data_IF_662002998510
#
_entry.id   IF_662002998510
#
_cell.length_a   1.000
_cell.length_b   1.000
_cell.length_c   1.000
_cell.angle_alpha   90.00
_cell.angle_beta   90.00
_cell.angle_gamma   90.00
#
_symmetry.space_group_name_H-M   'P 1'
#
loop_
_entity.id
_entity.type
_entity.pdbx_description
1 polymer ?
#
# COMPACT_ATOMS: atom_id res chain seq x y z
N UNK A 1 -10.48 2.73 -6.61
CA UNK A 1 -9.40 1.02 -6.72
C UNK A 1 -9.04 1.46 -5.05
N UNK A 2 -9.56 -0.39 -4.91
CA UNK A 2 -8.76 -0.80 -3.67
C UNK A 2 -7.16 -1.18 -3.95
N UNK A 3 -6.53 -0.68 -3.59
CA UNK A 3 -4.70 -1.01 -3.73
C UNK A 3 -4.40 -0.28 -5.37
N UNK A 4 -3.32 -1.45 -5.83
CA UNK A 4 -2.96 -0.97 -7.49
C UNK A 4 -1.99 -1.94 -7.48
N UNK A 5 -1.70 -1.93 -8.99
CA UNK A 5 -0.75 -3.01 -9.64
C UNK A 5 0.83 -2.41 -8.61
N UNK A 6 1.16 -1.35 -8.80
CA UNK A 6 1.84 -0.96 -7.47
C UNK A 6 2.76 -1.70 -6.54
N UNK A 7 1.18 -1.68 -5.70
CA UNK A 7 1.04 -1.89 -4.11
C UNK A 7 1.36 -3.47 -4.37
N UNK A 8 1.09 -4.42 -5.40
CA UNK A 8 1.28 -5.61 -5.58
C UNK A 8 2.38 -6.15 -5.99
N UNK A 9 3.45 -5.65 -6.94
CA UNK A 9 4.81 -5.48 -7.17
C UNK A 9 5.72 -5.41 -6.42
N UNK A 10 5.94 -3.56 -5.60
CA UNK A 10 6.50 -3.22 -4.67
C UNK A 10 6.58 -3.49 -3.41
N UNK A 11 5.29 -4.33 -2.60
CA UNK A 11 5.31 -4.68 -1.52
C UNK A 11 4.90 -6.37 -1.42
N UNK A 12 3.88 -6.77 -2.01
CA UNK A 12 3.70 -8.51 -1.96
C UNK A 12 4.62 -8.94 -2.63
N UNK A 13 4.81 -8.56 -4.26
CA UNK A 13 5.74 -9.89 -4.54
C UNK A 13 7.50 -9.48 -4.07
N UNK A 14 7.86 -8.06 -3.77
CA UNK A 14 9.10 -7.75 -3.09
C UNK A 14 8.87 -8.57 -1.82
N UNK A 15 8.06 -8.77 -0.99
CA UNK A 15 7.96 -9.46 0.31
C UNK A 15 8.32 -11.04 0.34
N UNK A 16 7.30 -11.21 -0.77
CA UNK A 16 7.79 -13.23 -1.56
C UNK A 16 9.05 -13.36 -1.69
N UNK A 17 9.72 -12.81 -2.81
CA UNK A 17 10.82 -12.41 -3.33
C UNK A 17 12.17 -12.41 -2.18
N UNK A 18 11.71 -11.22 -0.85
CA UNK A 18 12.88 -11.37 0.42
C UNK A 18 12.74 -12.42 1.05
N UNK A 19 11.67 -13.06 1.08
CA UNK A 19 11.36 -14.34 2.14
C UNK A 19 11.85 -15.74 0.97
N UNK A 20 12.37 -15.42 0.15
CA UNK A 20 12.78 -16.34 -0.83
C UNK A 20 11.83 -17.39 -1.17
N UNK A 21 10.13 -17.19 -0.84
CA UNK A 21 9.00 -17.83 -1.66
C UNK A 21 8.92 -17.74 -2.59
N UNK A 22 8.96 -16.64 -3.77
CA UNK A 22 9.59 -16.73 -5.13
C UNK A 22 10.98 -16.73 -5.56
N UNK A 23 11.17 -17.44 -6.39
CA UNK A 23 12.07 -18.06 -6.89
C UNK A 23 12.81 -16.62 -8.43
N UNK A 24 13.92 -16.25 -8.26
CA UNK A 24 14.18 -15.44 -8.90
C UNK A 24 13.59 -15.34 -10.37
N UNK A 25 13.71 -16.56 -11.16
CA UNK A 25 12.76 -16.45 -12.38
C UNK A 25 11.51 -16.07 -12.36
N UNK A 26 10.95 -16.86 -11.40
CA UNK A 26 9.41 -16.10 -10.90
C UNK A 26 9.29 -14.97 -11.10
N UNK A 27 10.47 -14.15 -9.72
CA UNK A 27 10.05 -12.85 -9.85
C UNK A 27 10.20 -11.87 -11.09
N UNK A 28 11.19 -12.47 -11.97
CA UNK A 28 12.01 -11.63 -13.25
C UNK A 28 10.71 -11.51 -14.49
N UNK A 29 9.82 -12.91 -14.39
CA UNK A 29 8.32 -13.15 -15.10
C UNK A 29 8.07 -11.46 -14.89
N UNK A 30 7.36 -11.85 -13.77
CA UNK A 30 6.18 -11.04 -12.74
C UNK A 30 6.61 -9.68 -13.27
N UNK A 31 8.32 -8.96 -13.28
CA UNK A 31 8.58 -7.72 -13.70
C UNK A 31 8.55 -7.94 -15.01
N UNK A 32 8.89 -8.50 -16.06
CA UNK A 32 8.49 -8.21 -17.25
C UNK A 32 6.90 -7.82 -17.55
N UNK A 33 6.47 -8.94 -17.20
CA UNK A 33 4.24 -8.41 -16.85
C UNK A 33 4.66 -6.87 -16.99
N UNK A 34 4.75 -7.00 -15.45
CA UNK A 34 4.39 -5.42 -14.54
C UNK A 34 5.08 -3.99 -15.35
N UNK A 35 6.18 -4.68 -16.11
CA UNK A 35 7.20 -3.66 -17.10
C UNK A 35 6.30 -3.39 -18.52
N UNK A 36 5.61 -4.36 -19.12
CA UNK A 36 4.90 -4.10 -20.33
C UNK A 36 3.43 -3.18 -19.89
N UNK A 37 2.85 -3.81 -18.45
CA UNK A 37 1.56 -3.36 -18.21
C UNK A 37 2.09 -1.41 -18.15
N UNK A 38 2.80 -1.74 -17.32
CA UNK A 38 3.10 -0.03 -16.97
C UNK A 38 2.68 0.49 -18.06
N UNK A 39 3.76 0.32 -19.27
CA UNK A 39 4.47 0.94 -20.28
C UNK A 39 3.29 0.97 -21.48
N UNK A 40 1.85 0.09 -21.59
CA UNK A 40 1.46 -0.30 -22.96
C UNK A 40 0.14 -0.35 -22.33
N UNK A 41 -0.06 -0.21 -21.23
CA UNK A 41 -1.38 0.22 -20.32
C UNK A 41 -1.81 1.22 -19.42
N UNK A 42 -2.83 1.85 -20.06
CA UNK A 42 -3.33 2.78 -19.31
C UNK A 42 -3.89 2.65 -17.59
N UNK A 43 -3.07 2.75 -16.61
CA UNK A 43 -3.03 2.20 -15.28
C UNK A 43 -2.02 3.14 -14.85
N UNK A 44 -2.19 4.51 -14.99
CA UNK A 44 -1.69 5.75 -14.28
C UNK A 44 -2.95 6.09 -13.16
N UNK A 45 -1.95 6.79 -11.86
CA UNK A 45 -2.86 7.05 -10.75
C UNK A 45 -2.60 8.81 -10.55
N UNK A 46 -3.63 9.49 -10.03
CA UNK A 46 -3.66 10.71 -10.02
C UNK A 46 -3.30 11.12 -8.56
N UNK A 47 -3.34 10.38 -7.65
CA UNK A 47 -3.25 10.34 -6.41
C UNK A 47 -3.52 9.10 -5.43
N UNK A 48 -2.13 8.62 -4.52
CA UNK A 48 -2.51 7.40 -3.60
C UNK A 48 -2.95 7.88 -2.41
N UNK A 49 -3.89 6.87 -2.44
CA UNK A 49 -4.37 7.73 -0.37
C UNK A 49 -3.49 6.31 0.29
N UNK A 50 -2.54 6.73 1.22
CA UNK A 50 -2.22 5.54 2.13
C UNK A 50 -2.56 5.71 3.32
N UNK A 51 -3.74 4.61 3.90
CA UNK A 51 -4.18 4.35 5.15
C UNK A 51 -2.98 3.74 5.98
N UNK A 52 -1.79 4.68 6.60
CA UNK A 52 -1.23 4.28 7.37
C UNK A 52 -1.84 3.71 9.14
N UNK A 53 -1.04 2.63 9.48
CA UNK A 53 -2.01 1.95 10.88
C UNK A 53 -0.66 1.10 11.08
N UNK A 54 -0.47 1.29 12.42
CA UNK A 54 0.28 0.61 13.10
C UNK A 54 0.33 -1.35 13.63
N UNK A 55 1.31 -1.85 12.86
CA UNK A 55 1.06 -3.50 12.82
C UNK A 55 0.34 -4.11 14.09
N UNK A 56 0.39 -4.00 15.23
CA UNK A 56 0.01 -4.26 16.20
C UNK A 56 -1.62 -3.78 16.07
N UNK A 57 -2.46 -2.84 15.93
CA UNK A 57 -3.84 -2.78 15.79
C UNK A 57 -4.13 -3.27 14.24
N UNK A 58 -3.24 -3.42 13.11
CA UNK A 58 -3.50 -4.41 11.85
C UNK A 58 -3.83 -5.80 12.51
N UNK A 59 -2.60 -6.12 13.05
CA UNK A 59 -3.04 -7.57 13.85
C UNK A 59 -4.07 -8.30 14.42
N UNK A 60 -4.63 -7.15 15.49
CA UNK A 60 -5.86 -7.25 16.51
C UNK A 60 -7.26 -6.54 15.28
N UNK A 61 -7.37 -6.09 14.19
CA UNK A 61 -7.84 -5.96 13.08
C UNK A 61 -8.45 -7.32 12.21
N UNK A 62 -7.10 -7.88 12.19
CA UNK A 62 -7.26 -9.25 11.59
C UNK A 62 -7.46 -10.27 12.63
N UNK A 63 -7.87 -10.35 13.58
CA UNK A 63 -8.57 -11.57 14.44
C UNK A 63 -9.21 -11.05 15.04
N UNK A 64 -9.58 -10.04 15.28
CA UNK A 64 -11.44 -9.47 14.96
C UNK A 64 -12.02 -10.00 13.82
N UNK A 65 -11.29 -9.84 12.97
CA UNK A 65 -12.18 -9.96 11.12
C UNK A 65 -12.35 -11.64 11.20
N UNK A 66 -11.37 -12.52 12.12
CA UNK A 66 -11.32 -13.92 11.99
C UNK A 66 -11.65 -14.79 10.80
N UNK A 67 -11.04 -14.25 9.68
CA UNK A 67 -10.66 -15.11 8.31
C UNK A 67 -10.10 -16.16 8.12
N UNK A 68 -10.77 -17.26 7.76
CA UNK A 68 -9.72 -18.48 8.01
C UNK A 68 -8.88 -18.60 7.67
N UNK A 69 -8.55 -18.25 6.51
CA UNK A 69 -7.25 -17.74 5.57
C UNK A 69 -6.54 -16.91 5.98
N UNK A 70 -6.59 -16.39 6.97
CA UNK A 70 -6.00 -15.13 7.45
C UNK A 70 -4.95 -15.76 8.84
N UNK A 71 -5.55 -16.76 9.59
CA UNK A 71 -5.20 -17.42 10.68
C UNK A 71 -3.59 -17.24 11.36
N UNK A 72 -2.87 -17.96 9.91
CA UNK A 72 -1.72 -18.21 10.26
C UNK A 72 -0.77 -16.82 9.84
N UNK A 73 -1.04 -16.05 9.84
CA UNK A 73 -0.58 -14.65 9.63
C UNK A 73 0.12 -14.04 10.80
N UNK A 74 1.49 -13.85 11.00
CA UNK A 74 2.19 -13.65 12.50
C UNK A 74 2.14 -12.20 12.39
N UNK A 75 2.47 -11.77 13.21
CA UNK A 75 3.03 -10.21 13.55
C UNK A 75 3.90 -9.53 12.38
N UNK A 76 5.08 -10.48 13.11
CA UNK A 76 6.38 -10.43 12.04
C UNK A 76 5.92 -10.05 10.62
N UNK A 77 5.14 -11.02 9.98
CA UNK A 77 4.94 -10.79 8.52
C UNK A 77 3.96 -9.62 8.41
N UNK A 78 3.67 -8.91 9.16
CA UNK A 78 2.48 -7.39 9.12
C UNK A 78 3.76 -6.81 9.11
N UNK A 79 4.58 -6.61 10.38
CA UNK A 79 5.29 -5.96 10.81
C UNK A 79 6.39 -5.14 9.20
N UNK A 80 7.13 -6.54 8.32
CA UNK A 80 7.82 -6.54 8.02
C UNK A 80 7.02 -5.94 6.40
N UNK A 81 5.80 -6.44 5.64
CA UNK A 81 4.91 -6.08 5.00
C UNK A 81 4.57 -4.32 4.99
N UNK A 82 4.65 -3.69 6.55
CA UNK A 82 4.02 -2.88 6.96
C UNK A 82 5.63 -1.41 6.61
N UNK A 83 7.02 -2.25 6.49
CA UNK A 83 7.97 -1.63 6.32
C UNK A 83 8.26 -1.34 4.90
N UNK A 84 7.66 -2.31 4.35
CA UNK A 84 7.49 -2.34 2.96
C UNK A 84 6.92 -1.02 2.28
N UNK A 85 5.36 -1.03 2.75
CA UNK A 85 4.71 0.29 2.72
C UNK A 85 5.48 1.43 3.12
N UNK A 86 6.20 1.94 4.23
CA UNK A 86 6.95 2.86 5.20
C UNK A 86 8.57 3.49 3.59
N UNK A 87 8.79 2.28 3.19
CA UNK A 87 9.45 2.70 2.55
C UNK A 87 9.08 3.00 1.42
N UNK A 88 8.32 2.59 0.80
CA UNK A 88 7.48 3.35 -0.79
C UNK A 88 6.84 4.44 -0.58
N UNK A 89 5.96 4.28 0.67
CA UNK A 89 5.18 5.58 0.03
C UNK A 89 5.61 6.43 1.60
N UNK A 90 6.36 6.63 2.40
CA UNK A 90 6.39 7.77 3.35
C UNK A 90 7.86 7.93 3.15
N UNK A 91 8.84 6.78 3.43
CA UNK A 91 10.44 7.32 2.88
C UNK A 91 10.63 7.59 1.60
N UNK A 92 10.30 7.30 0.93
CA UNK A 92 10.48 7.11 -0.86
C UNK A 92 11.49 6.41 -0.54
N UNK A 93 11.61 5.22 -0.37
CA UNK A 93 13.32 4.95 -0.35
C UNK A 93 13.62 3.68 -1.65
N UNK A 94 12.39 3.07 -1.62
CA UNK A 94 12.51 1.64 -2.57
C UNK A 94 12.12 2.16 -3.82
N UNK A 95 10.88 2.69 -4.40
CA UNK A 95 10.45 2.70 -5.51
C UNK A 95 10.00 4.53 -5.65
N UNK A 96 9.92 4.96 -7.19
CA UNK A 96 9.48 5.81 -7.76
C UNK A 96 7.87 5.79 -7.36
N UNK A 97 7.36 6.18 -6.60
CA UNK A 97 5.84 6.47 -6.34
C UNK A 97 5.04 7.46 -7.95
N UNK A 98 4.26 6.71 -8.62
CA UNK A 98 3.21 7.07 -9.76
C UNK A 98 2.88 8.33 -9.50
N UNK A 99 2.26 9.05 -8.55
CA UNK A 99 1.53 9.81 -7.73
C UNK A 99 1.66 10.96 -6.30
N UNK A 100 1.14 11.77 -6.38
CA UNK A 100 1.36 12.33 -4.77
C UNK A 100 0.84 11.33 -3.90
N UNK A 101 1.25 10.98 -2.72
CA UNK A 101 0.81 10.62 -1.60
C UNK A 101 0.10 11.30 -0.87
N UNK A 102 -1.09 11.16 -0.13
CA UNK A 102 -2.03 11.34 0.81
C UNK A 102 -1.86 10.12 1.94
N UNK A 103 -1.39 10.83 3.06
CA UNK A 103 -1.02 10.11 4.30
C UNK A 103 -2.52 10.28 5.14
N UNK A 104 -3.14 9.06 5.83
CA UNK A 104 -4.09 9.38 6.68
C UNK A 104 -3.57 8.03 7.62
N UNK A 105 -3.88 8.55 8.80
CA UNK A 105 -3.64 8.56 10.30
C UNK A 105 -5.13 7.31 10.24
N UNK A 106 -4.78 6.00 10.01
CA UNK A 106 -6.09 4.76 10.44
C UNK A 106 -5.84 4.38 11.38
N UNK A 107 -5.08 4.31 12.58
CA UNK A 107 -4.92 4.04 14.10
C UNK A 107 -6.65 4.64 14.68
N UNK A 108 -6.70 5.60 13.91
CA UNK A 108 -7.87 6.31 14.60
C UNK A 108 -9.07 5.43 14.60
N UNK A 109 -10.58 5.51 15.51
CA UNK A 109 -11.46 4.67 15.68
C UNK A 109 -12.23 5.22 14.08
N UNK A 110 -12.87 4.21 13.55
CA UNK A 110 -14.31 4.24 12.38
C UNK A 110 -15.02 5.96 12.58
N UNK A 111 -15.24 6.33 14.00
CA UNK A 111 -15.77 8.27 13.87
C UNK A 111 -14.85 8.69 13.71
N UNK A 112 -14.02 8.94 13.89
CA UNK A 112 -12.82 9.47 13.44
C UNK A 112 -12.25 9.83 12.50
N UNK A 113 -12.09 8.90 11.76
CA UNK A 113 -11.71 8.36 10.36
C UNK A 113 -12.75 9.27 9.04
N UNK A 114 -13.96 8.80 9.58
CA UNK A 114 -15.27 9.83 8.50
C UNK A 114 -14.84 11.22 8.68
N UNK A 115 -14.87 11.67 10.06
CA UNK A 115 -14.10 13.09 9.98
C UNK A 115 -12.95 13.87 9.36
N UNK A 116 -11.92 12.61 9.63
CA UNK A 116 -10.69 12.95 8.34
C UNK A 116 -10.90 12.80 6.75
N UNK A 117 -11.71 11.70 6.53
CA UNK A 117 -12.07 12.03 4.92
C UNK A 117 -12.99 13.21 4.33
N UNK A 118 -14.30 13.14 5.40
CA UNK A 118 -14.99 14.57 4.95
C UNK A 118 -13.54 15.56 4.70
N UNK A 119 -13.04 16.08 5.81
CA UNK A 119 -12.09 17.03 5.83
C UNK A 119 -10.97 17.05 4.31
N UNK A 120 -10.62 15.87 3.88
CA UNK A 120 -10.15 15.69 2.91
C UNK A 120 -10.42 15.53 1.24
N UNK A 121 -12.15 15.04 1.11
CA UNK A 121 -12.85 14.79 0.34
C UNK A 121 -12.54 15.90 -0.64
N UNK A 122 -12.92 17.18 -0.38
CA UNK A 122 -12.91 18.28 -1.82
C UNK A 122 -11.19 18.18 -2.23
N UNK A 123 -10.16 17.93 -1.24
CA UNK A 123 -8.79 17.38 -1.97
C UNK A 123 -8.79 16.60 -2.84
N UNK A 124 -9.13 15.55 -2.14
CA UNK A 124 -9.20 14.11 -3.17
C UNK A 124 -10.01 14.07 -4.29
N UNK A 125 -11.04 14.81 -4.25
CA UNK A 125 -12.46 14.93 -5.62
C UNK A 125 -11.71 16.26 -6.45
N UNK A 126 -11.27 17.24 -5.97
CA UNK A 126 -10.97 18.40 -6.56
C UNK A 126 -10.03 18.80 -7.45
N UNK A 127 -9.04 17.79 -7.03
CA UNK A 127 -7.48 17.84 -7.84
C UNK A 127 -6.53 18.96 -7.09
N UNK A 128 -6.66 19.74 -5.70
CA UNK A 128 -6.49 21.07 -5.28
C UNK A 128 -4.99 20.39 -4.50
N UNK A 129 -4.16 19.48 -4.96
CA UNK A 129 -2.89 18.94 -4.59
C UNK A 129 -2.02 20.28 -5.23
N UNK A 130 -2.28 21.91 -5.06
CA UNK A 130 -1.33 22.82 -5.66
C UNK A 130 -0.51 23.27 -4.31
N UNK A 131 0.92 22.71 -4.48
CA UNK A 131 1.93 23.78 -3.79
C UNK A 131 2.20 23.44 -2.35
N UNK A 132 2.83 22.24 -2.03
CA UNK A 132 3.52 22.65 -1.14
C UNK A 132 5.03 21.16 -1.12
N UNK A 133 6.24 22.04 -1.74
CA UNK A 133 7.14 20.92 -2.34
C UNK A 133 8.06 19.96 -0.89
#
# INVERSE_FOLDING_TARGET
>A
MERSIFSARYCFVEKLSRDGILSPPSVAVIDSWFHWITTKMNVDVDLIVYLRTSPEVVYERILKRNRPEEISISLDYIKSLHELHEDWLYHKRLHKCPAPVLIVDADLDKTKIKKEYQRWEPNILNKKFGAHI
#
